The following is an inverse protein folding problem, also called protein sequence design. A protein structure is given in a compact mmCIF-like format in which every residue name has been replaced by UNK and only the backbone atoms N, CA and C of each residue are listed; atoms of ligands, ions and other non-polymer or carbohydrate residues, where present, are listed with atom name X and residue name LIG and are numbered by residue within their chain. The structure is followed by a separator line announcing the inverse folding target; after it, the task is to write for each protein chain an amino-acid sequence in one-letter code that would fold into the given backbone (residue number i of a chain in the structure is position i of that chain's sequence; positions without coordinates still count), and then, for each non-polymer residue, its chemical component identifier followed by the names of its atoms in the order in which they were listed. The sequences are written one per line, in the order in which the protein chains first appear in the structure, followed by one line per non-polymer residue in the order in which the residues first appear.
data_IF_601501404174
#
_entry.id   IF_601501404174
#
_cell.length_a   1.000
_cell.length_b   1.000
_cell.length_c   1.000
_cell.angle_alpha   90.00
_cell.angle_beta   90.00
_cell.angle_gamma   90.00
#
_symmetry.space_group_name_H-M   'P 1'
#
loop_
_entity.id
_entity.type
_entity.pdbx_description
1 polymer ?
#
# COMPACT_ATOMS: atom_id res chain seq x y z
N UNK A 1 -81.69 -76.70 7.81
CA UNK A 1 -82.23 -77.28 9.06
C UNK A 1 -81.80 -76.23 10.24
N UNK A 2 -82.75 -76.01 11.15
CA UNK A 2 -82.58 -75.52 12.63
C UNK A 2 -82.22 -75.59 13.59
N UNK A 3 -80.70 -75.93 13.59
CA UNK A 3 -80.19 -76.20 15.21
C UNK A 3 -80.66 -75.71 16.02
N UNK A 4 -81.59 -75.72 17.01
CA UNK A 4 -81.69 -74.98 18.26
C UNK A 4 -80.79 -75.93 19.19
N UNK A 5 -79.60 -74.81 19.90
CA UNK A 5 -78.48 -75.08 20.84
C UNK A 5 -79.42 -74.83 22.00
N UNK A 6 -79.62 -75.47 23.15
CA UNK A 6 -80.52 -74.74 24.25
C UNK A 6 -78.73 -74.67 25.30
N UNK A 7 -78.57 -73.87 25.21
CA UNK A 7 -77.31 -73.37 26.62
C UNK A 7 -77.84 -74.26 28.05
N UNK A 8 -76.50 -74.84 28.30
CA UNK A 8 -76.67 -75.08 29.64
C UNK A 8 -76.49 -73.68 30.94
N UNK A 9 -77.80 -72.56 31.03
CA UNK A 9 -77.79 -71.74 31.83
C UNK A 9 -79.01 -70.38 31.39
N UNK A 10 -78.75 -69.63 32.08
CA UNK A 10 -79.87 -68.83 31.79
C UNK A 10 -80.22 -67.70 30.47
N UNK A 11 -79.50 -68.04 29.16
CA UNK A 11 -78.95 -67.67 28.02
C UNK A 11 -80.37 -68.05 27.14
N UNK A 12 -81.00 -67.73 26.39
CA UNK A 12 -82.03 -67.88 25.70
C UNK A 12 -81.64 -68.90 24.41
N UNK A 13 -82.35 -69.82 24.04
CA UNK A 13 -81.79 -70.51 22.81
C UNK A 13 -81.09 -70.28 21.66
N UNK A 14 -80.18 -69.98 20.84
CA UNK A 14 -79.81 -69.44 19.50
C UNK A 14 -79.75 -70.26 18.88
N UNK A 15 -80.88 -70.08 17.25
CA UNK A 15 -80.95 -71.06 16.26
C UNK A 15 -79.75 -70.60 14.97
N UNK A 16 -78.75 -71.67 15.03
CA UNK A 16 -77.75 -71.66 14.24
C UNK A 16 -78.78 -72.17 12.59
N UNK A 17 -78.58 -71.16 11.81
CA UNK A 17 -79.00 -71.73 10.53
C UNK A 17 -77.91 -72.70 9.72
N UNK A 18 -78.51 -73.49 8.94
CA UNK A 18 -77.67 -74.63 8.32
C UNK A 18 -78.13 -75.30 7.39
N UNK A 19 -77.37 -75.07 6.39
CA UNK A 19 -77.74 -75.17 4.63
C UNK A 19 -78.04 -76.70 4.55
N UNK A 20 -79.89 -77.22 4.25
CA UNK A 20 -80.44 -78.68 3.88
C UNK A 20 -79.46 -79.45 3.53
N UNK A 21 -78.77 -80.70 4.32
CA UNK A 21 -77.76 -81.45 3.80
C UNK A 21 -76.42 -81.65 4.36
N UNK A 22 -76.26 -80.02 4.75
CA UNK A 22 -74.64 -79.44 5.36
C UNK A 22 -74.48 -80.55 6.80
N UNK A 23 -75.14 -81.37 7.76
CA UNK A 23 -75.18 -81.66 8.55
C UNK A 23 -75.00 -83.32 8.54
N UNK A 24 -73.61 -83.82 8.74
CA UNK A 24 -74.11 -85.33 8.30
C UNK A 24 -73.98 -86.42 9.69
N UNK A 25 -73.82 -85.73 10.72
CA UNK A 25 -74.09 -86.47 12.06
C UNK A 25 -74.45 -85.41 13.05
N UNK A 26 -75.23 -85.40 14.29
CA UNK A 26 -75.28 -84.67 15.79
C UNK A 26 -74.60 -85.40 16.65
N UNK A 27 -74.44 -85.58 17.78
CA UNK A 27 -73.95 -86.36 18.35
C UNK A 27 -74.56 -86.61 19.64
N UNK A 28 -75.40 -87.29 19.82
CA UNK A 28 -76.47 -87.17 20.71
C UNK A 28 -75.99 -86.35 22.65
N UNK A 29 -74.91 -87.06 22.33
CA UNK A 29 -74.68 -86.71 24.08
C UNK A 29 -73.65 -85.64 24.33
N UNK A 30 -73.15 -85.06 23.41
CA UNK A 30 -72.28 -83.79 23.55
C UNK A 30 -72.57 -82.56 22.67
N UNK A 31 -73.43 -82.79 21.25
CA UNK A 31 -74.38 -81.51 20.73
C UNK A 31 -72.92 -81.03 19.69
N UNK A 32 -71.88 -82.16 19.68
CA UNK A 32 -70.86 -81.62 18.18
C UNK A 32 -71.38 -81.98 17.01
N UNK A 33 -71.54 -80.82 16.19
CA UNK A 33 -71.78 -80.87 14.59
C UNK A 33 -71.17 -80.99 13.75
N UNK A 34 -70.44 -81.94 13.04
CA UNK A 34 -69.76 -81.97 11.67
C UNK A 34 -70.59 -81.50 10.36
N UNK A 35 -69.59 -80.41 10.15
CA UNK A 35 -70.11 -80.30 8.60
C UNK A 35 -68.98 -80.46 7.80
N UNK A 36 -69.21 -80.67 6.59
CA UNK A 36 -68.34 -81.22 5.36
C UNK A 36 -67.72 -79.82 4.55
N UNK A 37 -66.29 -79.67 4.62
CA UNK A 37 -65.77 -78.78 3.95
C UNK A 37 -65.82 -77.90 2.48
N UNK A 38 -66.62 -79.14 1.84
CA UNK A 38 -67.07 -78.69 0.56
C UNK A 38 -67.96 -77.82 0.49
N UNK A 39 -68.97 -77.22 1.52
CA UNK A 39 -70.12 -76.67 1.53
C UNK A 39 -69.89 -74.86 1.99
N UNK A 40 -67.97 -74.83 2.47
CA UNK A 40 -67.58 -73.27 3.35
C UNK A 40 -67.02 -72.81 2.05
N UNK A 41 -66.85 -73.03 1.02
CA UNK A 41 -65.81 -72.33 -0.33
C UNK A 41 -64.40 -72.00 0.38
N UNK A 42 -64.09 -73.20 1.12
CA UNK A 42 -62.87 -73.47 1.78
C UNK A 42 -61.68 -73.84 0.88
N UNK A 43 -60.66 -73.00 0.59
CA UNK A 43 -59.47 -73.39 -0.43
C UNK A 43 -58.58 -74.41 0.01
N UNK A 44 -58.71 -75.96 -0.09
CA UNK A 44 -58.16 -76.96 0.42
C UNK A 44 -56.28 -76.84 -0.55
N UNK A 45 -55.41 -77.29 0.31
CA UNK A 45 -54.35 -77.96 -0.02
C UNK A 45 -54.57 -78.53 -1.94
N UNK A 46 -53.93 -78.35 -2.92
CA UNK A 46 -54.34 -79.03 -4.42
C UNK A 46 -55.32 -78.66 -5.27
N UNK A 47 -56.49 -77.27 -4.51
CA UNK A 47 -57.20 -76.51 -5.32
C UNK A 47 -56.10 -75.76 -6.23
N UNK A 48 -56.52 -74.90 -7.16
CA UNK A 48 -56.01 -74.56 -8.62
C UNK A 48 -55.91 -73.03 -8.15
N UNK A 49 -54.77 -72.51 -8.30
CA UNK A 49 -54.40 -71.19 -7.87
C UNK A 49 -55.38 -70.55 -9.01
N UNK A 50 -55.77 -68.97 -8.73
CA UNK A 50 -56.54 -68.39 -9.77
C UNK A 50 -55.77 -66.63 -10.23
N UNK A 51 -56.10 -66.31 -11.19
CA UNK A 51 -56.30 -65.05 -11.76
C UNK A 51 -53.86 -64.96 -12.11
N UNK A 52 -53.31 -64.14 -11.69
CA UNK A 52 -51.88 -63.91 -12.50
C UNK A 52 -51.29 -65.16 -11.32
N UNK A 53 -51.55 -65.51 -10.56
CA UNK A 53 -50.75 -67.25 -10.62
C UNK A 53 -51.47 -68.57 -10.61
N UNK A 54 -50.11 -69.57 -10.85
CA UNK A 54 -50.38 -71.02 -11.15
C UNK A 54 -49.76 -72.00 -10.38
N UNK A 55 -50.35 -73.51 -10.37
CA UNK A 55 -50.16 -74.55 -9.75
C UNK A 55 -51.36 -74.25 -9.12
N UNK A 56 -50.74 -74.94 -7.83
CA UNK A 56 -52.00 -75.10 -6.77
C UNK A 56 -51.57 -74.36 -4.95
N UNK A 57 -52.81 -74.46 -4.62
CA UNK A 57 -52.33 -73.45 -2.65
C UNK A 57 -51.54 -75.12 -2.31
N UNK A 58 -50.60 -75.06 -1.16
CA UNK A 58 -50.45 -73.55 -0.61
C UNK A 58 -49.22 -73.13 -1.68
N UNK A 59 -48.70 -73.64 -2.53
CA UNK A 59 -47.57 -72.86 -3.34
C UNK A 59 -47.95 -73.03 -4.42
N UNK A 60 -48.44 -71.84 -4.68
CA UNK A 60 -48.40 -71.15 -6.40
C UNK A 60 -47.36 -70.11 -7.00
N UNK A 61 -47.38 -70.45 -8.41
CA UNK A 61 -46.20 -69.48 -9.02
C UNK A 61 -46.89 -68.02 -9.64
N UNK A 62 -46.23 -66.64 -9.66
CA UNK A 62 -46.25 -65.83 -10.26
C UNK A 62 -46.23 -66.57 -11.70
N UNK A 63 -47.00 -66.33 -12.50
CA UNK A 63 -46.89 -66.66 -13.77
C UNK A 63 -47.57 -65.36 -14.76
N UNK A 64 -48.27 -64.36 -14.36
CA UNK A 64 -48.83 -62.70 -15.12
C UNK A 64 -48.36 -61.94 -14.24
N UNK A 65 -48.57 -60.94 -14.92
CA UNK A 65 -49.27 -59.53 -14.16
C UNK A 65 -50.22 -58.94 -15.26
N UNK A 66 -50.99 -58.84 -14.42
CA UNK A 66 -52.32 -58.42 -15.19
C UNK A 66 -52.98 -58.88 -16.40
N UNK A 67 -52.78 -60.43 -15.97
CA UNK A 67 -52.84 -60.65 -17.32
C UNK A 67 -51.85 -61.10 -18.52
N UNK A 68 -51.01 -60.83 -18.71
CA UNK A 68 -50.06 -60.72 -19.03
C UNK A 68 -48.96 -62.08 -18.94
N UNK A 69 -48.79 -62.71 -19.59
CA UNK A 69 -47.72 -64.26 -18.97
C UNK A 69 -46.35 -63.63 -18.87
N UNK A 70 -45.68 -63.90 -18.00
CA UNK A 70 -44.01 -63.53 -17.34
C UNK A 70 -43.12 -64.55 -17.81
N UNK A 71 -43.02 -64.94 -18.65
CA UNK A 71 -41.93 -66.16 -19.10
C UNK A 71 -40.31 -66.26 -18.24
N UNK A 72 -39.72 -67.45 -18.19
CA UNK A 72 -38.84 -67.96 -17.64
C UNK A 72 -38.58 -67.72 -16.11
N UNK A 73 -37.56 -68.33 -15.84
CA UNK A 73 -37.25 -68.47 -14.20
C UNK A 73 -36.39 -66.71 -13.59
N UNK A 74 -36.87 -66.16 -12.68
CA UNK A 74 -35.91 -65.18 -12.12
C UNK A 74 -34.67 -65.33 -11.88
N UNK A 75 -33.55 -64.66 -11.59
CA UNK A 75 -32.78 -64.33 -10.66
C UNK A 75 -32.45 -63.44 -9.77
N UNK A 76 -31.57 -63.43 -8.50
CA UNK A 76 -31.79 -62.79 -7.50
C UNK A 76 -31.42 -61.47 -8.09
N UNK A 77 -32.51 -60.05 -7.86
CA UNK A 77 -32.91 -59.20 -8.06
C UNK A 77 -33.44 -58.52 -9.13
N UNK A 78 -33.83 -59.74 -9.94
CA UNK A 78 -34.83 -59.62 -11.06
C UNK A 78 -36.48 -58.84 -10.24
N UNK A 79 -37.34 -58.30 -10.77
CA UNK A 79 -38.68 -58.24 -10.71
C UNK A 79 -39.36 -58.25 -12.11
N UNK A 80 -40.71 -58.98 -12.28
CA UNK A 80 -41.46 -58.90 -13.19
C UNK A 80 -41.54 -57.27 -13.61
N UNK A 81 -41.26 -57.11 -14.88
CA UNK A 81 -41.42 -55.87 -15.66
C UNK A 81 -42.60 -55.87 -16.68
N UNK A 82 -43.54 -55.20 -16.88
CA UNK A 82 -44.79 -55.06 -18.24
C UNK A 82 -43.84 -54.30 -19.00
N UNK A 83 -42.69 -55.19 -20.11
CA UNK A 83 -42.27 -54.75 -20.94
C UNK A 83 -42.92 -53.83 -22.21
N UNK A 84 -44.45 -54.03 -22.08
CA UNK A 84 -45.07 -53.34 -22.99
C UNK A 84 -46.75 -53.84 -22.59
N UNK A 85 -47.72 -53.54 -22.94
CA UNK A 85 -49.22 -53.82 -22.56
C UNK A 85 -49.61 -55.03 -22.75
N UNK A 86 -48.73 -56.06 -23.54
CA UNK A 86 -48.73 -57.35 -24.02
C UNK A 86 -47.75 -58.35 -23.55
N UNK A 87 -46.28 -57.82 -23.14
CA UNK A 87 -45.52 -58.52 -22.77
C UNK A 87 -44.81 -58.47 -21.26
N UNK A 88 -44.38 -59.45 -20.38
CA UNK A 88 -43.65 -59.48 -19.59
C UNK A 88 -42.59 -60.33 -19.40
N UNK A 89 -41.56 -59.73 -18.80
CA UNK A 89 -40.14 -60.15 -18.72
C UNK A 89 -39.68 -59.95 -17.05
N UNK A 90 -38.91 -60.75 -16.48
CA UNK A 90 -37.73 -60.73 -15.43
C UNK A 90 -36.60 -59.60 -15.94
N UNK A 91 -36.95 -58.28 -15.14
CA UNK A 91 -35.31 -57.47 -15.68
C UNK A 91 -34.89 -57.22 -14.40
N UNK A 92 -34.10 -56.71 -14.36
CA UNK A 92 -33.05 -55.92 -13.84
C UNK A 92 -33.31 -54.40 -13.68
N UNK A 93 -33.95 -54.19 -12.39
CA UNK A 93 -34.10 -52.78 -12.53
C UNK A 93 -33.44 -51.73 -12.93
N UNK A 94 -33.65 -50.59 -13.41
CA UNK A 94 -32.20 -49.68 -13.69
C UNK A 94 -31.80 -48.64 -12.68
N UNK A 95 -30.34 -48.68 -12.43
CA UNK A 95 -29.75 -47.74 -11.82
C UNK A 95 -29.83 -46.50 -11.62
N UNK A 96 -29.96 -45.58 -10.77
CA UNK A 96 -30.54 -44.39 -10.25
C UNK A 96 -29.16 -43.56 -10.99
N UNK A 97 -29.63 -42.10 -10.88
CA UNK A 97 -28.36 -41.36 -11.54
C UNK A 97 -27.58 -41.72 -10.41
N UNK A 98 -26.03 -41.23 -10.63
CA UNK A 98 -24.89 -41.17 -10.06
C UNK A 98 -24.78 -39.62 -9.29
N UNK A 99 -24.14 -38.99 -8.12
CA UNK A 99 -23.88 -38.27 -7.55
C UNK A 99 -22.86 -37.63 -8.40
N UNK A 100 -23.04 -36.24 -8.48
CA UNK A 100 -22.01 -35.53 -8.83
C UNK A 100 -20.81 -35.79 -7.66
N UNK A 101 -19.68 -35.48 -8.03
CA UNK A 101 -18.54 -35.43 -6.77
C UNK A 101 -17.69 -34.39 -7.01
N UNK A 102 -17.97 -33.07 -7.83
CA UNK A 102 -17.15 -31.77 -7.87
C UNK A 102 -18.23 -30.60 -8.06
N UNK A 103 -17.64 -29.45 -7.67
CA UNK A 103 -18.55 -28.21 -7.93
C UNK A 103 -17.42 -27.04 -8.66
N UNK A 104 -18.27 -26.49 -9.21
CA UNK A 104 -17.47 -25.53 -9.82
C UNK A 104 -16.92 -23.99 -8.84
N UNK A 105 -15.56 -24.00 -9.13
CA UNK A 105 -15.13 -23.07 -7.87
C UNK A 105 -15.68 -21.32 -8.58
N UNK A 106 -16.00 -20.84 -8.02
CA UNK A 106 -16.19 -19.27 -8.28
C UNK A 106 -15.23 -18.68 -7.69
N UNK A 107 -14.81 -17.52 -8.69
CA UNK A 107 -13.16 -16.61 -8.53
C UNK A 107 -13.76 -15.27 -8.54
N UNK A 108 -15.02 -14.94 -8.72
CA UNK A 108 -15.49 -13.40 -9.37
C UNK A 108 -16.20 -13.30 -8.56
N UNK A 109 -16.76 -11.75 -7.85
CA UNK A 109 -17.99 -11.64 -7.35
C UNK A 109 -19.20 -10.80 -8.72
N UNK A 110 -20.52 -10.76 -7.77
CA UNK A 110 -21.39 -10.53 -8.46
C UNK A 110 -21.67 -11.70 -9.34
N UNK A 111 -21.58 -12.84 -9.58
CA UNK A 111 -21.54 -13.22 -10.62
C UNK A 111 -22.94 -14.41 -10.44
N UNK A 112 -23.96 -14.48 -11.47
CA UNK A 112 -25.24 -14.93 -10.99
C UNK A 112 -25.12 -16.53 -10.74
N UNK A 113 -26.36 -16.79 -9.83
CA UNK A 113 -26.95 -18.22 -9.80
C UNK A 113 -27.61 -18.66 -11.20
N UNK A 114 -26.96 -20.13 -10.99
CA UNK A 114 -27.54 -20.85 -12.15
C UNK A 114 -27.35 -22.61 -11.73
N UNK A 115 -28.41 -22.90 -12.71
CA UNK A 115 -28.67 -24.55 -12.45
C UNK A 115 -28.00 -25.58 -12.88
N UNK A 116 -26.88 -25.71 -13.82
CA UNK A 116 -26.20 -26.13 -14.69
C UNK A 116 -26.70 -26.97 -15.34
N UNK A 117 -26.24 -27.73 -16.26
CA UNK A 117 -26.53 -28.70 -17.55
C UNK A 117 -26.48 -30.09 -17.53
N UNK A 118 -25.20 -30.43 -15.70
CA UNK A 118 -25.12 -31.96 -15.83
C UNK A 118 -26.50 -32.84 -15.46
N UNK A 119 -25.98 -34.47 -16.08
CA UNK A 119 -27.02 -35.50 -15.67
C UNK A 119 -27.52 -36.00 -14.76
N UNK A 120 -25.85 -35.81 -13.79
CA UNK A 120 -25.97 -36.23 -11.92
C UNK A 120 -27.10 -36.14 -11.00
N UNK A 121 -27.51 -36.55 -9.84
CA UNK A 121 -28.08 -36.17 -9.01
C UNK A 121 -26.84 -34.62 -8.42
N UNK A 122 -27.80 -33.68 -7.79
CA UNK A 122 -26.89 -32.84 -7.31
C UNK A 122 -26.18 -31.87 -8.28
N UNK A 123 -26.18 -31.90 -9.85
CA UNK A 123 -25.48 -31.37 -10.81
C UNK A 123 -24.34 -30.65 -10.42
N UNK A 124 -22.98 -31.16 -10.52
CA UNK A 124 -21.80 -30.85 -9.94
C UNK A 124 -21.60 -29.20 -10.27
N UNK A 125 -22.04 -28.53 -12.13
CA UNK A 125 -21.71 -27.71 -12.43
C UNK A 125 -22.90 -26.37 -11.85
N UNK A 126 -23.82 -26.32 -11.07
CA UNK A 126 -24.68 -25.73 -10.74
C UNK A 126 -23.87 -24.54 -10.05
N UNK A 127 -24.05 -23.20 -9.97
CA UNK A 127 -23.58 -22.52 -9.42
C UNK A 127 -25.01 -21.49 -8.04
N UNK A 128 -24.44 -21.08 -7.07
CA UNK A 128 -25.16 -20.60 -6.05
C UNK A 128 -24.96 -19.00 -6.69
N UNK A 129 -24.49 -18.51 -7.42
CA UNK A 129 -23.70 -16.98 -7.47
C UNK A 129 -22.78 -16.78 -6.17
N UNK A 130 -22.11 -15.47 -6.58
CA UNK A 130 -21.32 -14.69 -5.39
C UNK A 130 -21.59 -13.54 -5.29
N UNK A 131 -21.59 -13.28 -3.70
CA UNK A 131 -21.99 -11.95 -2.95
C UNK A 131 -21.67 -10.84 -4.54
N UNK A 132 -22.12 -9.80 -4.23
CA UNK A 132 -21.57 -8.50 -4.96
C UNK A 132 -20.50 -7.86 -3.91
N UNK A 133 -19.65 -7.44 -4.97
CA UNK A 133 -18.38 -6.50 -4.55
C UNK A 133 -18.97 -5.98 -3.23
N UNK A 134 -18.83 -6.06 -2.36
CA UNK A 134 -18.71 -4.78 -0.96
C UNK A 134 -18.12 -3.72 -1.50
N UNK A 135 -19.51 -2.40 -1.09
CA UNK A 135 -18.72 -0.97 -1.18
C UNK A 135 -17.77 -1.25 -0.13
N UNK A 136 -16.81 -0.24 -0.75
CA UNK A 136 -15.71 -0.33 0.28
C UNK A 136 -15.81 0.84 0.76
N UNK A 137 -16.01 0.49 2.29
CA UNK A 137 -15.83 1.32 3.45
C UNK A 137 -14.90 1.58 4.06
N UNK A 138 -13.84 2.13 4.76
CA UNK A 138 -13.21 1.75 5.66
C UNK A 138 -12.90 1.61 7.47
N UNK A 139 -14.35 1.48 7.60
CA UNK A 139 -14.72 0.84 8.67
C UNK A 139 -15.12 -0.28 9.10
N UNK A 140 -14.90 -1.04 8.54
CA UNK A 140 -15.10 -2.67 8.67
C UNK A 140 -14.23 -3.70 7.92
N UNK A 141 -13.13 -4.01 7.17
CA UNK A 141 -12.41 -4.90 6.83
C UNK A 141 -13.23 -5.26 5.31
N UNK A 142 -12.40 -4.41 4.38
CA UNK A 142 -12.89 -4.14 3.05
C UNK A 142 -12.23 -4.02 1.89
N UNK A 143 -11.91 -4.44 1.12
CA UNK A 143 -11.38 -4.54 -0.02
C UNK A 143 -11.02 -2.27 -0.53
N UNK A 144 -10.09 -2.23 -0.53
CA UNK A 144 -9.54 -1.07 -1.33
C UNK A 144 -9.30 -1.14 -2.46
N UNK A 145 -10.27 -0.07 -3.37
CA UNK A 145 -9.86 -0.37 -5.09
C UNK A 145 -9.10 0.96 -4.84
N UNK A 146 -8.05 0.66 -5.04
CA UNK A 146 -7.18 2.37 -5.35
C UNK A 146 -7.12 2.39 -7.33
N UNK A 147 -7.78 3.81 -7.76
CA UNK A 147 -8.11 3.54 -8.78
C UNK A 147 -6.75 4.38 -9.28
N UNK A 148 -6.30 3.49 -10.26
CA UNK A 148 -5.22 3.55 -10.83
C UNK A 148 -5.31 5.08 -12.47
N UNK A 149 -6.29 5.28 -11.94
CA UNK A 149 -6.51 6.33 -13.21
C UNK A 149 -5.28 7.54 -13.33
N UNK A 150 -4.41 7.72 -14.34
CA UNK A 150 -3.38 8.76 -13.66
C UNK A 150 -3.66 9.79 -13.12
N UNK A 151 -5.25 10.46 -13.27
CA UNK A 151 -5.54 12.03 -13.11
C UNK A 151 -5.64 11.85 -11.89
N UNK A 152 -5.66 10.56 -10.95
CA UNK A 152 -6.21 10.15 -9.39
C UNK A 152 -5.01 10.73 -8.67
N UNK A 153 -3.52 11.25 -9.10
CA UNK A 153 -2.41 12.03 -8.50
C UNK A 153 -2.54 13.44 -8.84
N UNK A 154 -3.28 13.84 -8.46
CA UNK A 154 -3.31 15.53 -9.40
C UNK A 154 -1.78 16.19 -8.64
N UNK A 155 -1.54 16.87 -10.01
CA UNK A 155 -0.07 17.60 -9.65
C UNK A 155 0.07 18.48 -8.53
N UNK A 156 1.36 18.46 -8.31
CA UNK A 156 1.63 19.48 -7.16
C UNK A 156 0.58 20.78 -6.71
N UNK A 157 0.42 21.19 -5.46
CA UNK A 157 -0.22 22.30 -5.13
C UNK A 157 -1.46 21.98 -4.63
N UNK A 158 -1.68 22.52 -3.24
CA UNK A 158 -2.65 22.99 -2.68
C UNK A 158 -2.67 21.94 -1.66
N UNK A 159 -2.44 21.87 -0.14
CA UNK A 159 -2.72 20.84 0.67
C UNK A 159 -4.53 20.64 1.00
N UNK A 160 -5.43 18.95 0.85
CA UNK A 160 -6.21 18.73 1.08
C UNK A 160 -5.59 17.23 1.74
N UNK A 161 -6.03 17.36 3.35
CA UNK A 161 -6.30 16.39 3.99
C UNK A 161 -7.34 15.19 3.21
N UNK A 162 -6.87 14.37 2.67
CA UNK A 162 -8.16 13.43 2.31
C UNK A 162 -8.60 12.84 3.48
N UNK A 163 -10.26 12.83 3.89
CA UNK A 163 -10.87 12.83 5.09
C UNK A 163 -10.37 11.95 5.63
N UNK A 164 -9.48 11.74 6.74
CA UNK A 164 -9.32 11.11 7.93
C UNK A 164 -10.28 9.34 7.51
N UNK A 165 -9.14 8.62 7.56
CA UNK A 165 -9.48 6.82 7.35
C UNK A 165 -9.83 6.79 5.68
N UNK A 166 -9.48 7.32 4.64
CA UNK A 166 -9.31 6.88 3.45
C UNK A 166 -8.13 6.77 3.10
N UNK A 167 -7.80 5.56 2.13
CA UNK A 167 -6.55 5.52 0.97
C UNK A 167 -6.81 6.93 0.42
N UNK A 168 -5.56 7.30 -0.06
CA UNK A 168 -5.36 8.99 -1.02
C UNK A 168 -6.18 8.85 -1.80
N UNK A 169 -6.83 9.30 -1.99
CA UNK A 169 -8.11 9.49 -3.13
C UNK A 169 -7.37 10.62 -4.07
N UNK A 170 -7.76 11.47 -5.25
CA UNK A 170 -7.63 12.15 -6.09
C UNK A 170 -7.33 13.64 -5.84
N UNK A 171 -7.55 13.77 -4.35
CA UNK A 171 -7.39 15.22 -3.41
C UNK A 171 -6.40 15.15 -2.47
N UNK A 172 -5.81 13.79 -2.52
CA UNK A 172 -4.74 13.96 -1.73
C UNK A 172 -3.17 14.65 -1.99
N UNK A 173 -2.55 15.74 -1.91
CA UNK A 173 -1.20 16.18 -2.21
C UNK A 173 -0.35 15.91 -1.28
N UNK A 174 0.79 15.60 -1.78
CA UNK A 174 1.81 15.76 -0.73
C UNK A 174 2.35 17.35 -0.79
N UNK A 175 2.47 17.66 0.80
CA UNK A 175 3.15 19.21 1.01
C UNK A 175 4.59 19.07 0.67
N UNK A 176 4.59 19.82 -0.47
CA UNK A 176 5.66 20.61 -1.30
C UNK A 176 6.08 21.83 -0.35
N UNK A 177 6.95 21.46 1.15
CA UNK A 177 7.48 22.90 2.17
C UNK A 177 9.06 22.40 0.90
N UNK A 178 9.42 23.69 0.89
CA UNK A 178 10.70 24.01 0.71
C UNK A 178 10.95 23.65 -0.74
N UNK A 179 10.34 23.46 -1.74
CA UNK A 179 10.39 22.93 -3.42
C UNK A 179 9.68 24.34 -4.16
N UNK A 180 10.65 25.01 -4.47
CA UNK A 180 9.88 26.16 -5.78
C UNK A 180 9.77 25.38 -6.96
N UNK A 181 8.65 25.21 -7.28
CA UNK A 181 9.00 23.95 -8.56
C UNK A 181 8.67 24.48 -10.15
N UNK A 182 8.75 25.94 -9.96
CA UNK A 182 7.71 26.88 -11.20
C UNK A 182 8.95 28.22 -11.30
N UNK A 183 9.31 28.35 -12.07
CA UNK A 183 10.25 29.62 -12.76
C UNK A 183 9.23 30.92 -12.45
N UNK A 184 9.88 31.73 -11.64
CA UNK A 184 9.18 33.30 -10.92
C UNK A 184 8.26 32.47 -10.14
N UNK A 185 8.41 32.12 -8.79
CA UNK A 185 7.87 32.19 -7.66
C UNK A 185 8.72 33.12 -6.44
N UNK A 186 7.75 33.29 -5.57
CA UNK A 186 8.31 33.41 -4.19
C UNK A 186 8.37 32.57 -3.34
N UNK A 187 9.96 32.55 -2.56
CA UNK A 187 9.84 31.93 -1.51
C UNK A 187 9.48 32.68 0.19
N UNK A 188 8.92 32.91 0.79
CA UNK A 188 8.70 33.48 1.71
C UNK A 188 9.49 33.05 3.23
N UNK A 189 9.89 33.84 4.14
CA UNK A 189 10.39 33.50 5.11
C UNK A 189 12.07 33.37 5.41
N UNK A 190 12.26 32.46 5.72
CA UNK A 190 14.27 32.32 6.55
C UNK A 190 14.25 31.12 5.44
N UNK A 191 15.20 31.29 4.82
CA UNK A 191 15.73 30.02 3.89
C UNK A 191 17.28 29.47 4.65
N UNK A 192 16.85 28.20 4.96
CA UNK A 192 18.42 27.88 5.86
C UNK A 192 18.84 26.76 4.86
N UNK A 193 20.13 26.71 4.30
CA UNK A 193 20.76 25.70 3.81
C UNK A 193 21.61 24.54 4.62
N UNK A 194 21.36 23.51 5.00
CA UNK A 194 22.19 23.07 6.00
C UNK A 194 23.02 22.05 4.68
N UNK A 195 23.96 21.92 4.69
CA UNK A 195 25.51 21.39 4.02
C UNK A 195 25.90 20.56 4.59
N UNK A 196 26.53 19.65 4.08
CA UNK A 196 27.15 18.40 4.71
C UNK A 196 28.81 18.35 4.39
N UNK A 197 29.24 19.04 3.46
CA UNK A 197 30.13 19.00 2.99
C UNK A 197 30.90 20.74 2.67
N UNK A 198 31.76 21.17 3.11
CA UNK A 198 32.37 22.32 2.51
C UNK A 198 32.47 22.91 1.03
N UNK A 199 32.52 21.87 0.11
CA UNK A 199 32.36 22.30 -0.97
C UNK A 199 30.69 21.64 -2.20
N UNK A 200 29.80 21.89 -0.99
CA UNK A 200 28.64 21.44 -0.69
C UNK A 200 28.13 22.76 -1.83
N UNK A 201 27.71 23.02 -3.00
CA UNK A 201 26.65 24.38 -3.23
C UNK A 201 25.42 24.80 -2.52
N UNK A 202 25.68 25.90 -1.63
CA UNK A 202 24.40 26.19 -0.76
C UNK A 202 23.17 27.11 -1.67
N UNK A 203 23.82 27.42 -1.76
CA UNK A 203 22.56 28.75 -2.85
C UNK A 203 23.93 28.40 -4.13
N UNK A 204 22.77 29.21 -5.27
CA UNK A 204 23.76 29.45 -7.00
C UNK A 204 23.01 30.01 -7.86
N UNK A 205 23.46 31.14 -9.14
CA UNK A 205 22.31 31.58 -10.13
C UNK A 205 22.87 31.04 -11.26
N UNK A 206 22.16 30.41 -12.11
CA UNK A 206 22.28 29.74 -13.16
C UNK A 206 21.52 30.58 -14.31
N UNK A 207 21.91 30.64 -15.37
CA UNK A 207 21.32 31.19 -16.66
C UNK A 207 21.03 30.32 -17.66
N UNK A 208 20.04 29.90 -18.04
CA UNK A 208 19.35 28.67 -19.55
C UNK A 208 20.50 29.39 -20.37
N UNK A 209 21.68 28.31 -20.45
CA UNK A 209 22.24 28.58 -21.71
C UNK A 209 23.97 28.68 -21.33
N UNK A 210 23.95 28.55 -19.74
CA UNK A 210 25.09 28.83 -18.90
C UNK A 210 25.84 27.08 -18.64
N UNK A 211 26.86 26.77 -19.06
CA UNK A 211 27.82 25.72 -18.77
C UNK A 211 27.79 25.49 -16.99
N UNK A 212 28.38 26.52 -16.67
CA UNK A 212 28.47 26.65 -14.92
C UNK A 212 27.54 27.64 -14.22
N UNK A 213 27.63 27.75 -13.17
CA UNK A 213 27.21 28.75 -12.52
C UNK A 213 27.80 29.69 -12.40
N UNK A 214 26.88 31.22 -12.17
CA UNK A 214 27.46 32.57 -12.39
C UNK A 214 28.16 33.21 -11.22
N UNK A 215 27.32 32.68 -10.46
CA UNK A 215 27.46 33.27 -8.87
C UNK A 215 26.76 32.07 -7.88
N UNK A 216 28.25 31.35 -6.92
CA UNK A 216 27.10 30.46 -5.89
C UNK A 216 28.31 30.91 -4.85
N UNK A 217 27.43 30.17 -3.81
CA UNK A 217 27.77 30.22 -2.24
C UNK A 217 28.29 28.71 -1.70
N UNK A 218 29.56 28.50 -1.55
CA UNK A 218 29.56 26.97 -1.36
C UNK A 218 29.10 26.88 0.42
N UNK A 219 29.38 25.79 1.02
CA UNK A 219 29.10 25.72 2.56
C UNK A 219 30.53 25.91 2.90
N UNK A 220 31.51 25.98 2.65
CA UNK A 220 32.66 26.98 3.23
C UNK A 220 32.42 28.37 3.51
N UNK A 221 31.01 29.14 3.07
CA UNK A 221 30.72 30.17 2.94
C UNK A 221 31.40 31.18 2.10
N UNK A 222 32.57 30.63 0.62
CA UNK A 222 32.99 31.17 -0.31
C UNK A 222 31.98 31.27 -1.15
N UNK A 223 32.05 32.79 -1.98
CA UNK A 223 31.35 33.08 -2.81
C UNK A 223 32.21 33.03 -4.03
N UNK A 224 31.63 32.39 -5.28
CA UNK A 224 32.46 32.33 -5.99
C UNK A 224 31.84 32.84 -7.44
N UNK A 225 32.66 33.42 -8.38
CA UNK A 225 31.76 33.98 -9.21
C UNK A 225 32.48 34.24 -10.87
N UNK A 226 31.90 33.61 -12.18
CA UNK A 226 31.96 33.79 -13.33
C UNK A 226 31.43 33.85 -14.50
N UNK A 227 31.89 34.01 -15.56
CA UNK A 227 30.92 34.38 -16.74
C UNK A 227 29.98 33.48 -17.15
N UNK A 228 29.87 32.07 -16.75
CA UNK A 228 28.70 30.66 -16.81
C UNK A 228 29.28 29.90 -18.07
N UNK A 229 30.51 30.71 -19.16
CA UNK A 229 30.80 29.81 -20.28
C UNK A 229 32.11 28.91 -19.34
N UNK A 230 32.90 29.21 -18.60
CA UNK A 230 33.89 29.11 -17.87
C UNK A 230 33.87 28.71 -16.28
N UNK A 231 34.33 27.88 -15.93
CA UNK A 231 34.58 27.14 -14.05
C UNK A 231 34.86 29.10 -13.76
N UNK A 232 34.10 29.21 -12.45
CA UNK A 232 34.68 30.30 -12.12
C UNK A 232 35.57 30.79 -11.81
N UNK A 233 36.23 32.00 -11.80
CA UNK A 233 37.62 32.76 -11.65
C UNK A 233 37.70 33.18 -10.54
N UNK A 234 36.51 33.85 -9.65
CA UNK A 234 36.81 34.70 -9.10
C UNK A 234 36.13 34.22 -7.75
N UNK A 235 36.68 34.09 -6.65
CA UNK A 235 36.32 33.70 -4.86
C UNK A 235 36.61 34.90 -3.85
N UNK A 236 35.97 35.01 -3.45
CA UNK A 236 35.76 35.86 -2.39
C UNK A 236 35.31 35.52 -0.81
N UNK A 237 36.07 35.09 -0.16
CA UNK A 237 36.01 33.97 1.21
C UNK A 237 36.21 34.21 2.18
N UNK A 238 36.31 33.34 3.19
CA UNK A 238 37.61 33.40 4.18
C UNK A 238 38.68 32.12 4.15
N UNK A 239 39.62 32.82 4.17
CA UNK A 239 40.88 31.86 3.82
C UNK A 239 41.79 31.16 5.36
N UNK A 240 41.18 32.48 6.62
CA UNK A 240 41.82 31.86 8.00
C UNK A 240 40.56 32.72 9.32
N UNK A 241 40.98 32.46 10.05
CA UNK A 241 40.64 33.40 10.88
C UNK A 241 41.00 34.88 10.85
N UNK A 242 39.78 35.97 10.81
CA UNK A 242 40.03 37.78 10.67
C UNK A 242 40.75 37.57 9.55
N UNK A 243 40.54 37.09 8.27
CA UNK A 243 40.86 37.10 7.02
C UNK A 243 40.22 37.09 6.08
N UNK A 244 40.05 37.56 5.01
CA UNK A 244 38.84 37.71 4.01
C UNK A 244 39.59 37.82 2.99
N UNK A 245 39.67 37.24 1.63
CA UNK A 245 40.37 36.57 0.31
C UNK A 245 39.61 36.91 -0.88
N UNK A 246 40.55 37.72 -1.70
CA UNK A 246 40.17 38.10 -2.84
C UNK A 246 41.02 37.30 -3.70
N UNK A 247 40.31 36.29 -4.49
CA UNK A 247 41.51 35.13 -5.16
C UNK A 247 41.06 35.13 -6.58
N UNK A 248 41.99 34.94 -7.44
CA UNK A 248 42.04 35.19 -8.92
C UNK A 248 41.25 36.12 -9.50
N UNK A 249 41.23 37.81 -9.05
CA UNK A 249 40.75 38.72 -9.03
C UNK A 249 41.83 39.89 -8.27
N UNK A 250 41.44 41.31 -9.47
CA UNK A 250 42.03 42.54 -8.76
C UNK A 250 40.83 43.28 -8.03
N UNK A 251 41.28 44.09 -6.71
CA UNK A 251 40.29 44.65 -6.52
C UNK A 251 39.91 46.23 -6.97
N UNK A 252 39.21 46.55 -8.24
CA UNK A 252 38.94 47.73 -8.56
C UNK A 252 37.76 48.50 -8.19
N UNK A 253 38.54 50.00 -7.68
CA UNK A 253 37.14 50.58 -7.19
C UNK A 253 37.05 51.49 -8.69
N UNK A 254 36.13 51.61 -9.16
CA UNK A 254 36.18 51.83 -10.93
C UNK A 254 35.38 53.47 -10.58
N UNK A 255 34.87 53.95 -9.44
CA UNK A 255 33.78 54.75 -9.52
C UNK A 255 34.87 56.23 -9.08
N UNK A 256 34.98 56.97 -9.52
CA UNK A 256 35.72 58.29 -9.19
C UNK A 256 35.53 58.78 -7.66
N UNK A 257 36.25 59.13 -7.41
CA UNK A 257 35.68 59.93 -5.58
C UNK A 257 35.41 58.65 -4.58
N UNK A 258 35.28 57.69 -4.57
CA UNK A 258 35.57 56.53 -4.04
C UNK A 258 36.85 55.51 -3.85
N UNK A 259 37.15 54.99 -2.87
CA UNK A 259 38.05 54.32 -2.56
C UNK A 259 38.26 53.53 -1.03
N UNK A 260 39.51 53.10 -0.52
CA UNK A 260 39.97 52.40 0.98
C UNK A 260 39.44 53.07 2.17
N UNK A 261 38.34 52.32 3.02
CA UNK A 261 38.68 52.88 3.96
C UNK A 261 39.04 52.40 5.43
N UNK A 262 40.56 52.84 6.19
CA UNK A 262 40.58 52.01 7.11
C UNK A 262 40.74 52.91 8.46
N UNK A 263 40.30 52.47 9.13
CA UNK A 263 40.24 52.35 10.94
C UNK A 263 41.47 52.92 11.06
N UNK A 264 41.76 54.64 12.08
CA UNK A 264 42.53 54.72 12.45
C UNK A 264 42.67 54.85 13.79
N UNK A 265 43.47 54.66 14.87
CA UNK A 265 43.52 54.69 16.22
C UNK A 265 44.33 53.76 16.78
N UNK A 266 43.91 53.80 18.14
CA UNK A 266 44.72 52.18 19.08
C UNK A 266 45.27 51.36 18.11
N UNK A 267 46.42 50.95 18.18
CA UNK A 267 46.26 49.29 17.08
C UNK A 267 45.78 49.66 15.72
N UNK A 268 46.16 50.86 15.37
CA UNK A 268 45.79 50.64 13.68
C UNK A 268 47.01 50.51 12.84
N UNK A 269 46.31 50.48 11.99
CA UNK A 269 47.30 50.17 10.26
C UNK A 269 47.73 51.34 9.40
N UNK A 270 47.20 52.32 10.10
CA UNK A 270 47.18 53.72 9.20
C UNK A 270 47.33 54.57 10.50
N UNK A 271 48.01 56.14 10.07
CA UNK A 271 47.25 57.03 11.01
C UNK A 271 48.19 58.40 10.78
N UNK A 272 48.25 59.26 11.55
CA UNK A 272 48.88 60.75 11.62
C UNK A 272 49.69 60.39 13.10
N UNK A 273 51.50 61.14 12.87
CA UNK A 273 52.37 61.21 14.04
C UNK A 273 52.64 62.48 13.97
N UNK A 274 52.57 63.26 15.23
CA UNK A 274 53.62 64.43 14.86
C UNK A 274 55.34 64.29 15.21
N UNK A 275 56.02 64.66 14.52
CA UNK A 275 58.04 64.79 15.02
C UNK A 275 58.17 65.70 16.38
N UNK A 276 58.80 65.03 16.87
CA UNK A 276 59.49 66.16 17.84
C UNK A 276 60.91 66.24 17.99
N UNK A 277 61.85 67.07 17.74
CA UNK A 277 63.08 66.78 17.52
C UNK A 277 63.26 65.85 15.87
N UNK A 278 63.18 65.57 15.26
CA UNK A 278 63.33 65.04 14.19
C UNK A 278 62.96 63.64 14.34
N UNK A 279 61.80 63.00 15.40
CA UNK A 279 61.36 62.12 15.61
C UNK A 279 60.13 61.62 16.40
N UNK A 280 59.53 60.32 15.79
CA UNK A 280 58.68 60.30 16.67
C UNK A 280 58.36 58.49 16.77
N UNK A 281 57.63 57.85 17.89
CA UNK A 281 57.36 56.64 18.06
C UNK A 281 55.66 56.33 17.78
N UNK A 282 55.47 55.56 16.82
CA UNK A 282 53.89 55.08 16.49
C UNK A 282 53.79 54.09 17.96
N UNK A 283 53.01 53.91 18.52
CA UNK A 283 52.63 52.61 19.29
C UNK A 283 51.85 52.27 18.52
N UNK A 284 51.77 50.46 18.18
CA UNK A 284 51.16 49.58 17.79
C UNK A 284 51.35 48.41 17.73
N UNK A 285 49.89 47.36 18.12
CA UNK A 285 50.67 46.13 18.31
C UNK A 285 50.55 45.69 16.96
N UNK A 286 50.20 46.00 15.55
CA UNK A 286 50.09 45.65 14.57
C UNK A 286 50.92 45.76 13.65
N UNK A 287 51.74 46.29 14.25
CA UNK A 287 53.41 45.67 13.41
C UNK A 287 54.26 44.43 13.53
N UNK A 288 54.95 43.91 12.29
CA UNK A 288 55.12 43.06 12.54
C UNK A 288 56.85 42.61 12.10
N UNK A 289 57.79 42.08 12.30
CA UNK A 289 58.69 42.01 12.05
C UNK A 289 59.03 42.49 10.13
N UNK A 290 58.04 41.94 9.99
CA UNK A 290 57.78 41.93 8.35
C UNK A 290 57.38 42.95 7.76
N UNK A 291 56.93 43.78 8.23
CA UNK A 291 55.76 45.11 7.30
C UNK A 291 56.45 45.96 6.73
N UNK A 292 55.91 46.00 5.78
CA UNK A 292 56.15 47.16 4.49
C UNK A 292 55.65 48.36 5.21
N UNK A 293 56.71 50.01 5.66
CA UNK A 293 56.05 50.48 6.57
C UNK A 293 55.79 51.81 5.30
N UNK A 294 55.19 52.29 4.90
CA UNK A 294 54.90 53.86 4.28
C UNK A 294 54.79 54.95 4.93
N UNK A 295 55.70 56.24 4.56
CA UNK A 295 55.95 56.95 5.29
C UNK A 295 55.11 58.48 4.36
N UNK A 296 54.66 59.35 4.50
CA UNK A 296 54.52 60.73 3.41
C UNK A 296 54.14 62.08 4.94
N UNK A 297 55.22 63.12 4.54
CA UNK A 297 54.47 64.26 4.77
C UNK A 297 53.55 64.44 4.55
N UNK A 298 52.91 65.22 5.55
CA UNK A 298 51.30 65.80 5.64
C UNK A 298 51.14 67.14 6.11
N UNK A 299 51.71 67.76 6.75
CA UNK A 299 51.82 69.24 6.77
C UNK A 299 53.30 69.36 7.79
N UNK A 300 53.91 70.67 6.74
CA UNK A 300 55.41 70.79 7.07
C UNK A 300 55.73 71.46 8.46
N UNK A 301 56.30 71.39 9.16
CA UNK A 301 56.65 71.64 10.54
C UNK A 301 58.29 71.80 10.61
N UNK A 302 58.77 73.03 11.53
CA UNK A 302 60.35 72.98 11.34
C UNK A 302 61.05 73.12 10.11
N UNK A 303 61.90 72.70 9.70
CA UNK A 303 62.99 71.91 8.93
C UNK A 303 62.59 70.67 8.59
N UNK A 304 62.07 70.64 7.20
CA UNK A 304 61.61 69.37 6.94
C UNK A 304 63.40 68.46 6.22
N UNK A 305 63.17 67.29 6.79
CA UNK A 305 64.30 66.36 6.23
C UNK A 305 63.58 64.93 5.64
N UNK A 306 64.22 64.25 4.98
CA UNK A 306 63.88 63.25 4.27
C UNK A 306 63.25 61.92 5.91
N UNK A 307 62.35 61.24 5.64
CA UNK A 307 62.15 60.25 6.65
C UNK A 307 62.37 59.01 6.63
N UNK A 308 62.70 58.29 7.17
CA UNK A 308 62.96 56.92 7.51
C UNK A 308 62.34 55.99 8.33
N UNK A 309 61.68 54.58 8.41
CA UNK A 309 61.77 53.74 9.81
C UNK A 309 63.22 53.62 10.04
N UNK A 310 63.42 54.22 11.72
CA UNK A 310 64.85 53.86 11.92
C UNK A 310 64.63 52.67 12.98
N UNK A 311 63.62 52.60 13.94
CA UNK A 311 63.96 51.29 14.55
C UNK A 311 62.35 50.72 14.85
N UNK A 312 62.17 49.75 15.16
CA UNK A 312 61.04 48.45 14.78
C UNK A 312 61.73 47.60 16.01
N UNK A 313 60.01 47.44 16.92
CA UNK A 313 59.71 46.32 17.68
C UNK A 313 58.55 45.58 17.25
N UNK A 314 58.47 44.47 17.26
CA UNK A 314 57.29 43.81 16.62
C UNK A 314 56.48 43.62 17.69
N UNK A 315 55.07 43.83 16.76
CA UNK A 315 53.97 43.88 18.10
C UNK A 315 54.08 44.93 19.47
N UNK A 316 54.54 46.21 19.06
CA UNK A 316 55.08 46.64 20.18
C UNK A 316 54.65 48.43 19.31
N UNK A 317 55.86 48.44 18.99
CA UNK A 317 56.03 50.10 17.88
C UNK A 317 57.05 50.03 16.58
N UNK A 318 57.18 50.99 16.31
CA UNK A 318 58.28 51.70 15.57
C UNK A 318 58.52 53.08 15.27
N UNK A 319 59.58 53.88 15.30
CA UNK A 319 60.26 54.71 15.15
C UNK A 319 60.56 55.22 13.60
N UNK A 320 59.74 56.61 13.93
CA UNK A 320 59.89 57.42 12.26
C UNK A 320 60.96 58.25 12.59
N UNK A 321 61.75 59.01 11.66
CA UNK A 321 63.49 59.66 11.90
C UNK A 321 63.50 60.35 10.58
N UNK A 322 63.50 61.76 11.15
CA UNK A 322 63.79 62.73 10.05
C UNK A 322 64.99 62.64 10.20
N UNK A 323 65.95 62.82 8.78
CA UNK A 323 67.45 63.72 8.81
C UNK A 323 67.16 64.53 9.30
N UNK A 324 66.74 66.10 9.50
CA UNK A 324 66.44 67.29 10.30
C UNK A 324 66.29 66.79 11.71
N UNK A 325 66.88 67.61 12.80
CA UNK A 325 67.16 67.52 13.93
C UNK A 325 65.87 68.68 14.78
N UNK A 326 65.59 69.34 13.62
CA UNK A 326 64.75 70.68 13.68
C UNK A 326 63.12 70.32 13.33
N UNK A 327 63.30 69.05 12.31
CA UNK A 327 61.43 68.33 12.00
C UNK A 327 60.75 68.17 13.01
N UNK A 328 59.20 68.71 12.94
CA UNK A 328 58.16 68.92 13.69
C UNK A 328 57.10 68.92 12.73
N UNK A 329 57.41 68.29 11.38
CA UNK A 329 56.00 67.37 10.65
C UNK A 329 55.40 66.43 10.82
N UNK A 330 54.39 67.03 10.91
CA UNK A 330 52.85 66.05 10.78
C UNK A 330 53.11 64.56 9.47
N UNK A 331 53.26 63.42 10.31
CA UNK A 331 53.62 62.67 9.10
C UNK A 331 52.96 61.20 8.71
N UNK A 332 52.03 61.39 7.99
CA UNK A 332 51.19 60.20 7.78
C UNK A 332 52.13 58.87 7.66
N UNK A 333 51.16 57.21 8.17
CA UNK A 333 51.75 56.58 7.86
C UNK A 333 50.77 55.19 7.37
N UNK A 334 51.67 54.20 6.86
CA UNK A 334 50.65 52.80 6.48
C UNK A 334 51.33 51.77 6.77
N UNK A 335 50.74 50.61 7.38
CA UNK A 335 51.53 49.44 7.60
C UNK A 335 50.66 48.46 6.73
N UNK A 336 52.19 47.66 5.44
CA UNK A 336 51.08 46.95 4.84
C UNK A 336 51.66 45.72 5.24
N UNK A 337 51.18 44.38 5.36
CA UNK A 337 52.01 42.50 5.64
C UNK A 337 52.06 42.21 3.89
N UNK A 338 53.22 41.67 4.35
CA UNK A 338 53.18 40.85 2.75
C UNK A 338 52.50 39.39 3.23
N UNK A 339 51.75 39.33 2.43
CA UNK A 339 50.87 37.85 2.68
C UNK A 339 51.36 36.72 2.02
#
# INVERSE_FOLDING_TARGET
MNITVTPNGTQPPRVIQVTEGAVTSVNGDRGDVTITAADLGAISAGDAAGGDLTGTYPNPTVAKVSGVAVTGTPTAGQVPTATSGTAATWQTPAAGPSAAGTVAAQTSFGAPSSAGSATTYSRGDHTHGTPTLPAASTSTAGVVQLDGTAADIAALGTQAAGSTGKAADAGHVHPTTGVLSTAGGNLTGAVTSNRTATSDVAYAVILGGDTFDRYRVLGSGNIEQGSGAAAREVTYGRTAANQWSVTGADLRVATAGRGLMVAEGSNAKMGTVALAAGAATVSTTAVTANSRIFLTNQALGGTAGFLRVSARTAGTSFTITSSSGTDTSTVAWMIVEPA
#
